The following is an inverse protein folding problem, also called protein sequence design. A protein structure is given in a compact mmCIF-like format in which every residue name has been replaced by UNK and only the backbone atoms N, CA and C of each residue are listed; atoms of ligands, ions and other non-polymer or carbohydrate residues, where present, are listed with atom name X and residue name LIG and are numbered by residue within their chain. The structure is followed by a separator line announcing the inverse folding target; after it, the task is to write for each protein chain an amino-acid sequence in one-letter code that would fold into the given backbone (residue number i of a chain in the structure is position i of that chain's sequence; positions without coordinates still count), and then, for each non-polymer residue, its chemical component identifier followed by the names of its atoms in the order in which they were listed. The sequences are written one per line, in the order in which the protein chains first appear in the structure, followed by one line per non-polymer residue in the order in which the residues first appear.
data_IF_060017073150
#
_entry.id   IF_060017073150
#
_cell.length_a   1.000
_cell.length_b   1.000
_cell.length_c   1.000
_cell.angle_alpha   90.00
_cell.angle_beta   90.00
_cell.angle_gamma   90.00
#
_symmetry.space_group_name_H-M   'P 1'
#
loop_
_entity.id
_entity.type
_entity.pdbx_description
1 polymer ?
#
# COMPACT_ATOMS: atom_id res chain seq x y z
N UNK A 1 7.58 -7.33 9.29
CA UNK A 1 6.80 -6.52 9.20
C UNK A 1 6.66 -5.30 8.17
N UNK A 2 5.40 -4.94 8.40
CA UNK A 2 4.73 -4.17 7.24
C UNK A 2 4.93 -2.32 7.54
N UNK A 3 4.75 -0.87 7.19
CA UNK A 3 4.41 0.08 7.58
C UNK A 3 3.04 0.19 6.75
N UNK A 4 1.92 0.49 7.19
CA UNK A 4 0.71 0.89 6.38
C UNK A 4 -0.04 2.60 6.57
N UNK A 5 0.42 3.11 5.44
CA UNK A 5 -0.06 4.79 5.93
C UNK A 5 -0.97 4.64 4.76
N UNK A 6 -2.44 5.22 5.73
CA UNK A 6 -3.73 5.95 4.93
C UNK A 6 -3.49 6.91 3.93
N UNK A 7 -3.97 7.07 2.70
CA UNK A 7 -3.52 8.33 2.62
C UNK A 7 -4.80 9.60 2.33
N UNK A 8 -4.72 10.35 3.63
CA UNK A 8 -6.51 11.10 3.82
C UNK A 8 -5.77 12.09 3.37
N UNK A 9 -5.86 13.16 2.57
CA UNK A 9 -5.90 14.80 2.35
C UNK A 9 -6.86 15.31 3.35
N UNK A 10 -6.27 15.45 4.45
CA UNK A 10 -7.81 16.34 5.60
C UNK A 10 -7.03 17.25 6.41
N UNK A 11 -5.93 17.87 5.86
CA UNK A 11 -5.37 18.88 6.45
C UNK A 11 -4.45 18.68 8.05
N UNK A 12 -4.25 16.99 8.59
CA UNK A 12 -4.05 16.62 9.36
C UNK A 12 -3.16 15.46 8.72
N UNK A 13 -1.95 15.19 10.00
CA UNK A 13 -1.14 13.94 9.69
C UNK A 13 -2.00 12.61 8.72
N UNK A 14 -1.13 11.69 7.95
CA UNK A 14 -2.09 10.73 7.42
C UNK A 14 -2.00 9.55 8.78
N UNK A 15 -2.92 8.71 9.26
CA UNK A 15 -2.89 7.72 9.79
C UNK A 15 -1.88 6.40 9.53
N UNK A 16 -0.92 6.28 10.45
CA UNK A 16 0.13 5.15 10.17
C UNK A 16 0.11 3.85 11.20
N UNK A 17 -0.15 2.80 10.62
CA UNK A 17 0.06 1.43 11.45
C UNK A 17 1.30 0.27 11.37
N UNK A 18 2.03 0.12 12.14
CA UNK A 18 2.98 -1.25 11.94
C UNK A 18 1.93 -2.45 12.10
N UNK A 19 1.96 -3.21 11.12
CA UNK A 19 1.51 -4.49 11.23
C UNK A 19 2.57 -5.65 12.02
N UNK A 20 2.29 -6.36 12.87
CA UNK A 20 3.15 -8.04 13.17
C UNK A 20 3.12 -8.69 11.72
N UNK A 21 4.60 -9.57 12.18
CA UNK A 21 4.51 -10.53 10.63
C UNK A 21 3.53 -11.43 10.39
N UNK A 22 2.75 -12.09 11.71
CA UNK A 22 2.16 -12.99 11.36
C UNK A 22 0.44 -12.63 10.59
N UNK A 23 0.34 -11.04 10.97
CA UNK A 23 -1.12 -10.30 10.13
C UNK A 23 -0.06 -10.09 8.94
N UNK A 24 0.82 -9.60 8.43
CA UNK A 24 1.43 -8.91 7.06
C UNK A 24 1.14 -9.97 6.81
N UNK A 25 1.76 -11.22 7.01
CA UNK A 25 2.02 -11.94 6.09
C UNK A 25 0.81 -12.55 5.05
N UNK A 26 -0.44 -12.69 5.74
CA UNK A 26 -1.52 -13.16 5.03
C UNK A 26 -1.86 -11.53 4.01
N UNK A 27 -1.56 -10.60 4.27
CA UNK A 27 -1.72 -9.33 3.56
C UNK A 27 -0.80 -9.39 2.25
N UNK A 28 0.62 -9.68 2.53
CA UNK A 28 1.42 -9.54 1.63
C UNK A 28 1.27 -10.90 0.80
N UNK A 29 0.34 -11.83 0.87
CA UNK A 29 0.42 -13.54 0.41
C UNK A 29 -0.95 -12.94 -0.71
N UNK A 30 -1.88 -12.38 -0.23
CA UNK A 30 -2.78 -11.78 -1.14
C UNK A 30 -2.92 -10.83 -2.50
N UNK A 31 -1.66 -9.88 -1.56
CA UNK A 31 -1.82 -8.53 -2.32
C UNK A 31 -0.10 -9.24 -3.80
N UNK A 32 0.21 -10.27 -3.61
CA UNK A 32 1.58 -10.77 -4.71
C UNK A 32 0.41 -11.89 -5.44
N UNK A 33 -0.64 -12.39 -4.59
CA UNK A 33 -1.55 -13.25 -5.52
C UNK A 33 -2.05 -12.09 -6.60
N UNK A 34 -2.20 -11.10 -6.12
CA UNK A 34 -3.78 -10.13 -6.63
C UNK A 34 -2.81 -8.65 -7.10
N UNK A 35 -1.25 -8.77 -8.08
CA UNK A 35 -0.66 -7.80 -8.43
C UNK A 35 -1.64 -6.68 -9.03
N UNK A 36 -2.70 -6.83 -10.19
CA UNK A 36 -3.07 -5.97 -10.61
C UNK A 36 -3.72 -4.96 -9.67
N UNK A 37 -3.86 -4.55 -8.29
CA UNK A 37 -4.40 -3.84 -7.06
C UNK A 37 -3.42 -2.93 -6.70
N UNK A 38 -2.28 -3.45 -6.98
CA UNK A 38 -0.84 -2.63 -7.04
C UNK A 38 -0.79 -1.19 -8.15
N UNK A 39 -0.79 0.03 -7.64
CA UNK A 39 -0.49 1.09 -8.32
C UNK A 39 0.56 1.80 -8.14
N UNK A 40 0.64 2.23 -9.27
CA UNK A 40 1.99 3.52 -8.28
C UNK A 40 1.62 4.31 -7.79
N UNK A 41 2.25 4.90 -7.05
CA UNK A 41 1.93 6.05 -5.94
C UNK A 41 2.04 7.75 -6.46
N UNK A 42 0.50 7.69 -6.43
CA UNK A 42 0.48 9.23 -7.58
C UNK A 42 0.47 10.05 -6.54
N UNK A 43 1.13 11.04 -7.15
CA UNK A 43 1.52 12.06 -6.38
C UNK A 43 0.73 13.24 -6.74
N UNK A 44 -0.24 13.65 -7.90
CA UNK A 44 -0.88 14.28 -8.17
C UNK A 44 -2.20 14.45 -7.91
N UNK A 45 -3.07 13.71 -7.05
CA UNK A 45 -4.26 14.08 -6.33
C UNK A 45 -4.20 15.29 -5.67
N UNK A 46 -4.84 16.61 -6.31
CA UNK A 46 -4.90 17.36 -5.56
C UNK A 46 -6.54 17.85 -5.28
N UNK A 47 -7.13 16.61 -4.86
CA UNK A 47 -7.88 16.53 -4.52
C UNK A 47 -8.56 15.90 -2.54
N UNK A 48 -9.04 16.98 -1.69
CA UNK A 48 -9.33 16.61 -0.69
C UNK A 48 -10.02 15.21 -0.50
N UNK A 49 -9.77 14.08 0.52
CA UNK A 49 -10.52 13.49 0.77
C UNK A 49 -9.10 11.80 0.50
N UNK A 50 -9.83 10.82 0.56
CA UNK A 50 -9.53 9.41 0.42
C UNK A 50 -8.30 9.53 -0.75
N UNK A 51 -6.84 9.01 -0.77
CA UNK A 51 -6.45 9.07 -2.19
C UNK A 51 -5.57 7.53 -1.92
N UNK A 52 -5.65 6.49 -1.14
CA UNK A 52 -5.56 4.96 -1.42
C UNK A 52 -4.32 4.75 0.20
N UNK A 53 -4.14 3.47 0.18
CA UNK A 53 -3.68 2.55 0.87
C UNK A 53 -1.86 2.80 0.70
N UNK A 54 -0.75 3.22 1.39
CA UNK A 54 0.58 2.88 0.80
C UNK A 54 1.17 2.24 1.82
N UNK A 55 1.55 1.09 1.63
CA UNK A 55 2.20 0.17 2.06
C UNK A 55 4.03 -0.08 1.73
N UNK A 56 4.84 -0.06 3.00
CA UNK A 56 6.20 -0.06 3.06
C UNK A 56 6.79 -1.43 3.47
N UNK A 57 7.66 -2.17 3.01
CA UNK A 57 7.92 -3.04 3.26
C UNK A 57 9.63 -2.75 4.28
N UNK A 58 9.70 -3.35 5.32
CA UNK A 58 10.78 -2.71 6.72
C UNK A 58 12.07 -3.39 6.05
N UNK A 59 11.63 -4.88 4.96
CA UNK A 59 13.06 -5.65 4.98
C UNK A 59 12.85 -5.90 3.75
N UNK A 60 14.31 -5.94 2.62
CA UNK A 60 14.57 -6.51 1.28
C UNK A 60 14.05 -7.48 1.10
N UNK A 61 14.29 -8.31 2.28
CA UNK A 61 13.81 -10.13 2.42
C UNK A 61 12.80 -10.51 2.31
N UNK A 62 11.63 -9.34 2.57
CA UNK A 62 9.89 -9.62 2.33
C UNK A 62 9.65 -8.94 0.98
N UNK A 63 10.47 -7.96 0.61
CA UNK A 63 10.22 -7.34 -0.72
C UNK A 63 10.18 -8.57 -1.58
N UNK A 64 11.65 -9.61 -1.75
CA UNK A 64 12.05 -10.57 -2.69
C UNK A 64 11.08 -11.46 -2.63
N UNK A 65 11.35 -11.97 -1.21
CA UNK A 65 9.69 -13.45 -1.11
C UNK A 65 8.75 -13.22 -1.71
N UNK A 66 8.10 -12.02 -1.89
CA UNK A 66 6.78 -12.24 -2.38
C UNK A 66 6.83 -11.23 -3.97
N UNK A 67 7.47 -10.98 -4.02
CA UNK A 67 8.48 -10.48 -5.34
C UNK A 67 6.97 -8.88 -5.60
N UNK A 68 7.69 -8.42 -4.66
CA UNK A 68 6.76 -6.63 -4.55
C UNK A 68 7.78 -6.07 -4.44
N UNK A 69 7.17 -5.04 -4.95
CA UNK A 69 8.31 -3.67 -4.62
C UNK A 69 8.27 -3.37 -3.28
N UNK A 70 9.17 -2.60 -2.88
CA UNK A 70 9.46 -2.34 -1.29
C UNK A 70 8.97 -1.27 -0.87
N UNK A 71 8.05 -0.48 -1.75
CA UNK A 71 7.20 0.50 -1.29
C UNK A 71 6.11 0.66 -2.47
N UNK A 72 4.86 0.60 -2.00
CA UNK A 72 3.54 0.61 -2.81
C UNK A 72 2.19 1.13 -2.56
N UNK A 73 1.15 1.64 -3.63
CA UNK A 73 -0.03 1.72 -3.53
C UNK A 73 -0.91 1.39 -3.58
N UNK A 74 -1.99 0.56 -3.27
CA UNK A 74 -3.37 0.37 -3.17
C UNK A 74 -4.57 0.91 -2.90
N UNK A 75 -5.43 0.71 -3.93
CA UNK A 75 -6.84 1.66 -4.03
C UNK A 75 -6.83 2.50 -3.85
N UNK A 76 -6.70 3.36 -4.75
CA UNK A 76 -6.02 4.69 -5.27
C UNK A 76 -6.87 5.48 -6.15
N UNK A 77 -8.23 4.37 -6.66
CA UNK A 77 -9.02 4.73 -7.94
C UNK A 77 -8.30 4.65 -8.82
N UNK A 78 -7.25 4.12 -9.26
CA UNK A 78 -6.53 3.59 -10.47
C UNK A 78 -5.99 2.36 -10.55
N UNK A 79 -6.74 1.52 -9.85
CA UNK A 79 -6.79 0.48 -9.82
C UNK A 79 -6.75 -0.55 -11.38
N UNK A 80 -5.71 -1.47 -11.99
CA UNK A 80 -5.89 -1.55 -13.54
C UNK A 80 -7.23 -2.27 -14.11
N UNK A 81 -7.78 -2.45 -13.03
CA UNK A 81 -9.11 -3.87 -13.08
C UNK A 81 -10.30 -3.02 -12.34
N UNK A 82 -10.29 -1.44 -12.23
CA UNK A 82 -11.18 -0.92 -11.90
C UNK A 82 -11.96 -0.11 -13.55
N UNK A 83 -12.85 -1.15 -13.91
CA UNK A 83 -13.95 -0.77 -15.33
C UNK A 83 -15.20 -0.77 -14.69
#
# INVERSE_FOLDING_TARGET
MIKVTFDIYSGRPNPEYILSDKIAEGILKEISLNKGIITEGNTNYNKLGYRGINISLESNAVSDSYDLPSSFSIANGSSVLES
#
